data_IF_752234391462
#
_entry.id   IF_752234391462
#
_cell.length_a   1.000
_cell.length_b   1.000
_cell.length_c   1.000
_cell.angle_alpha   90.00
_cell.angle_beta   90.00
_cell.angle_gamma   90.00
#
_symmetry.space_group_name_H-M   'P 1'
#
loop_
_entity.id
_entity.type
_entity.pdbx_description
1 polymer ?
#
# COMPACT_ATOMS: atom_id res chain seq x y z
N UNK A 1 20.44 21.10 -4.34
CA UNK A 1 20.39 20.48 -3.17
C UNK A 1 19.99 19.16 -3.32
N UNK A 2 20.80 17.79 -3.42
CA UNK A 2 19.82 16.73 -3.29
C UNK A 2 18.93 16.31 -1.68
N UNK A 3 17.90 15.81 -1.99
CA UNK A 3 16.80 14.99 -1.09
C UNK A 3 17.41 14.49 0.06
N UNK A 4 17.60 13.94 0.95
CA UNK A 4 18.11 13.32 2.23
C UNK A 4 17.05 11.80 2.17
N UNK A 5 17.88 10.85 2.25
CA UNK A 5 16.91 9.55 2.46
C UNK A 5 16.08 9.58 3.99
N UNK A 6 15.94 10.42 4.77
CA UNK A 6 15.23 10.56 5.79
C UNK A 6 14.13 12.06 5.35
N UNK A 7 15.17 12.56 5.15
CA UNK A 7 13.40 13.33 4.03
C UNK A 7 12.25 12.67 2.95
N UNK A 8 13.02 11.73 1.57
CA UNK A 8 12.35 11.04 1.37
C UNK A 8 11.41 10.04 2.20
N UNK A 9 11.81 9.47 2.74
CA UNK A 9 10.85 8.33 3.49
C UNK A 9 10.18 8.91 4.63
N UNK A 10 10.29 10.37 5.11
CA UNK A 10 9.10 11.13 5.46
C UNK A 10 7.96 11.42 4.83
N UNK A 11 8.84 12.05 3.32
CA UNK A 11 7.67 12.47 2.47
C UNK A 11 6.56 10.98 2.40
N UNK A 12 7.26 9.89 2.18
CA UNK A 12 6.31 8.85 2.06
C UNK A 12 5.27 8.67 3.18
N UNK A 13 6.08 8.49 4.14
CA UNK A 13 4.91 8.47 5.24
C UNK A 13 4.12 9.25 5.61
N UNK A 14 4.03 10.74 5.42
CA UNK A 14 2.87 11.80 4.95
C UNK A 14 1.95 11.32 3.58
N UNK A 15 2.58 11.11 2.15
CA UNK A 15 1.80 10.42 1.62
C UNK A 15 1.27 9.45 1.56
N UNK A 16 1.20 8.53 2.72
CA UNK A 16 0.32 7.08 2.68
C UNK A 16 -0.53 7.62 4.19
N UNK A 17 0.04 8.61 4.69
CA UNK A 17 -1.32 9.03 5.86
C UNK A 17 -2.45 9.74 5.04
N UNK A 18 -1.86 10.93 4.10
CA UNK A 18 -2.62 11.87 3.18
C UNK A 18 -3.55 10.53 2.40
N UNK A 19 -3.18 9.91 1.72
CA UNK A 19 -4.03 8.83 0.83
C UNK A 19 -4.58 7.61 1.90
N UNK A 20 -4.29 7.43 2.83
CA UNK A 20 -5.54 6.83 4.01
C UNK A 20 -6.66 7.71 5.25
N UNK A 21 -6.45 9.14 5.17
CA UNK A 21 -7.23 9.63 5.33
C UNK A 21 -8.20 10.09 4.37
N UNK A 22 -8.07 10.35 3.02
CA UNK A 22 -8.99 10.24 2.14
C UNK A 22 -9.37 9.87 1.71
N UNK A 23 -9.06 8.19 1.54
CA UNK A 23 -9.45 7.13 1.34
C UNK A 23 -10.30 5.59 2.21
N UNK A 24 -9.54 5.81 3.52
CA UNK A 24 -9.64 4.89 4.57
C UNK A 24 -10.99 4.82 5.10
N UNK A 25 -11.74 6.46 5.07
CA UNK A 25 -12.92 6.32 5.21
C UNK A 25 -14.24 5.86 4.00
N UNK A 26 -13.69 5.96 3.09
CA UNK A 26 -14.20 5.24 2.14
C UNK A 26 -14.33 3.26 2.24
N UNK A 27 -13.47 2.87 3.06
CA UNK A 27 -13.07 1.65 2.60
C UNK A 27 -13.59 1.16 4.33
N UNK A 28 -13.48 2.28 5.21
CA UNK A 28 -14.32 1.75 6.48
C UNK A 28 -15.41 2.40 6.31
N UNK A 29 -15.83 2.68 5.94
CA UNK A 29 -17.53 3.25 6.09
C UNK A 29 -18.34 2.81 4.67
N UNK A 30 -17.57 2.70 3.88
CA UNK A 30 -18.29 1.80 2.74
C UNK A 30 -19.71 1.00 3.06
N UNK A 31 -20.82 1.80 3.18
CA UNK A 31 -22.32 0.25 3.12
C UNK A 31 -21.12 -0.46 2.25
N UNK A 32 -21.92 -1.45 2.53
CA UNK A 32 -21.55 -2.94 1.55
C UNK A 32 -21.88 -2.97 -0.33
N UNK A 33 -23.07 -1.53 -0.61
CA UNK A 33 -23.10 -1.16 -1.89
C UNK A 33 -22.21 -0.23 -2.44
N UNK A 34 -20.95 0.54 -1.45
CA UNK A 34 -19.93 1.34 -1.64
C UNK A 34 -18.60 1.03 -2.38
N UNK A 35 -18.20 -0.56 -1.55
CA UNK A 35 -17.69 -1.40 -1.89
C UNK A 35 -17.85 -2.01 -3.80
N UNK A 36 -19.16 -2.11 -3.46
CA UNK A 36 -19.25 -2.06 -4.93
C UNK A 36 -18.91 -1.44 -6.03
N UNK A 37 -19.26 0.17 -5.30
CA UNK A 37 -18.77 1.13 -6.76
C UNK A 37 -17.32 1.47 -6.31
N UNK A 38 -16.52 0.89 -5.45
CA UNK A 38 -15.06 1.31 -5.68
C UNK A 38 -14.64 -0.16 -6.22
N UNK A 39 -14.97 -1.48 -6.57
CA UNK A 39 -14.65 -2.30 -6.65
C UNK A 39 -15.39 -3.56 -7.86
N UNK A 40 -16.30 -2.63 -8.56
CA UNK A 40 -17.27 -3.44 -9.31
C UNK A 40 -19.02 -3.90 -9.08
N UNK A 41 -19.67 -3.29 -9.72
CA UNK A 41 -21.07 -3.95 -9.70
C UNK A 41 -21.35 -4.81 -9.43
N UNK A 42 -21.28 -5.45 -7.94
CA UNK A 42 -21.93 -6.86 -7.89
C UNK A 42 -23.42 -7.08 -8.47
N UNK A 43 -24.03 -6.38 -9.06
CA UNK A 43 -25.36 -6.35 -9.72
C UNK A 43 -25.18 -6.05 -11.19
N UNK A 44 -24.24 -5.48 -12.19
CA UNK A 44 -23.98 -5.96 -13.11
C UNK A 44 -23.59 -7.27 -13.70
N UNK A 45 -23.90 -7.80 -13.69
CA UNK A 45 -24.13 -9.32 -14.58
C UNK A 45 -23.36 -10.10 -14.53
N UNK A 46 -21.85 -9.94 -14.32
CA UNK A 46 -20.70 -10.28 -14.32
C UNK A 46 -19.96 -11.09 -13.41
N UNK A 47 -20.43 -11.28 -11.69
CA UNK A 47 -20.49 -11.92 -10.69
C UNK A 47 -20.19 -13.43 -11.24
N UNK A 48 -20.54 -13.66 -12.07
CA UNK A 48 -20.35 -15.59 -12.71
C UNK A 48 -18.90 -15.76 -13.48
N UNK A 49 -18.22 -14.42 -13.81
CA UNK A 49 -17.14 -14.46 -14.73
C UNK A 49 -15.57 -14.28 -13.44
N UNK A 50 -15.83 -13.50 -11.97
CA UNK A 50 -15.28 -13.73 -11.08
C UNK A 50 -15.49 -14.66 -9.92
N UNK A 51 -16.68 -15.46 -9.99
CA UNK A 51 -16.97 -16.41 -9.13
C UNK A 51 -16.03 -17.58 -9.65
N UNK A 52 -15.88 -17.60 -11.03
CA UNK A 52 -15.13 -19.11 -11.34
C UNK A 52 -13.81 -19.04 -10.85
N UNK A 53 -13.44 -17.65 -10.23
CA UNK A 53 -12.17 -17.42 -9.28
C UNK A 53 -12.07 -18.08 -7.88
N UNK A 54 -13.29 -17.89 -7.80
CA UNK A 54 -13.49 -17.87 -5.98
C UNK A 54 -13.24 -19.48 -5.98
N UNK A 55 -12.20 -19.56 -4.62
CA UNK A 55 -11.37 -20.91 -4.16
C UNK A 55 -12.78 -21.35 -3.35
N UNK A 56 -12.68 -22.95 -3.76
CA UNK A 56 -14.15 -23.55 -3.16
C UNK A 56 -14.38 -24.28 -1.69
N UNK A 57 -13.69 -22.94 -0.58
CA UNK A 57 -13.89 -22.21 0.37
C UNK A 57 -14.56 -20.54 0.12
N UNK A 58 -16.19 -20.82 0.65
CA UNK A 58 -17.14 -19.58 0.69
C UNK A 58 -16.39 -19.25 1.40
N UNK A 59 -15.60 -17.68 1.38
CA UNK A 59 -15.54 -16.54 2.50
C UNK A 59 -16.48 -15.38 1.50
N UNK A 60 -17.03 -14.97 2.06
CA UNK A 60 -18.30 -13.73 1.93
C UNK A 60 -17.27 -12.28 1.31
N UNK A 61 -17.80 -11.91 0.40
CA UNK A 61 -16.75 -10.60 0.28
C UNK A 61 -16.88 -9.44 1.51
N UNK A 62 -17.45 -9.64 1.90
CA UNK A 62 -17.56 -8.54 3.44
C UNK A 62 -16.10 -9.03 4.05
N UNK A 63 -15.94 -9.85 4.26
CA UNK A 63 -14.89 -10.49 5.09
C UNK A 63 -13.31 -10.22 3.97
N UNK A 64 -13.49 -10.56 3.13
CA UNK A 64 -12.35 -9.76 2.33
C UNK A 64 -12.21 -7.91 2.33
N UNK A 65 -12.92 -7.30 2.06
CA UNK A 65 -12.92 -6.07 2.53
C UNK A 65 -12.55 -5.69 3.90
N UNK A 66 -12.69 -6.34 4.83
CA UNK A 66 -12.80 -6.20 6.13
C UNK A 66 -11.19 -6.25 6.26
N UNK A 67 -10.66 -7.50 5.88
CA UNK A 67 -9.36 -7.42 6.18
C UNK A 67 -8.33 -6.59 5.19
N UNK A 68 -8.63 -5.95 3.95
CA UNK A 68 -8.47 -5.33 3.22
C UNK A 68 -8.27 -3.93 4.15
N UNK A 69 -9.21 -3.32 4.86
CA UNK A 69 -9.16 -2.03 6.01
C UNK A 69 -8.55 -2.19 6.93
N UNK A 70 -8.60 -3.16 7.62
CA UNK A 70 -7.65 -3.70 8.44
C UNK A 70 -6.30 -3.23 8.53
N UNK A 71 -5.97 -4.15 7.23
CA UNK A 71 -4.73 -3.97 6.79
C UNK A 71 -4.25 -2.29 6.73
N UNK A 72 -4.86 -1.31 6.13
CA UNK A 72 -5.03 -0.38 5.45
C UNK A 72 -4.60 0.61 6.77
N UNK A 73 -5.82 0.57 7.52
CA UNK A 73 -5.81 1.05 9.04
C UNK A 73 -3.93 0.92 9.66
N UNK A 74 -3.55 -0.43 9.45
CA UNK A 74 -2.39 -0.90 10.17
C UNK A 74 -1.01 -0.26 9.27
N UNK A 75 -1.56 -0.27 8.01
CA UNK A 75 -0.13 0.90 7.31
C UNK A 75 -0.67 2.55 7.61
N UNK A 76 -1.38 3.03 8.03
CA UNK A 76 -1.29 4.20 8.34
C UNK A 76 -1.11 4.46 9.54
N UNK A 77 -0.98 3.53 10.78
CA UNK A 77 -0.51 3.66 12.00
C UNK A 77 1.02 3.66 12.10
N UNK A 78 1.28 2.83 11.65
CA UNK A 78 3.05 2.03 11.10
C UNK A 78 4.01 3.53 10.33
N UNK A 79 2.84 4.12 9.44
CA UNK A 79 3.47 5.42 8.61
C UNK A 79 3.48 6.74 9.70
N UNK A 80 1.96 6.64 10.50
CA UNK A 80 2.30 7.66 11.59
C UNK A 80 3.60 7.77 12.70
N UNK A 81 3.80 6.37 13.13
CA UNK A 81 4.87 6.46 13.61
C UNK A 81 6.44 6.66 13.22
N UNK A 82 6.08 6.33 11.53
CA UNK A 82 7.27 6.44 10.99
C UNK A 82 7.52 8.19 10.95
N UNK A 83 6.51 9.48 11.08
CA UNK A 83 6.86 10.60 11.38
C UNK A 83 8.13 10.98 12.42
N UNK A 84 8.28 9.99 13.30
CA UNK A 84 9.25 10.27 14.37
C UNK A 84 10.47 9.93 13.37
N UNK A 85 10.46 8.50 13.70
CA UNK A 85 11.67 7.72 13.18
C UNK A 85 11.62 7.06 11.79
N UNK A 86 11.31 8.35 10.26
CA UNK A 86 11.22 7.43 9.42
C UNK A 86 12.06 6.32 8.97
N UNK A 87 13.27 6.24 8.54
CA UNK A 87 14.37 4.87 8.21
C UNK A 87 13.58 3.89 9.21
N UNK A 88 13.13 3.84 10.52
CA UNK A 88 13.08 2.58 11.47
C UNK A 88 11.69 2.34 10.80
N UNK A 89 10.91 2.69 10.11
CA UNK A 89 9.81 2.31 9.93
C UNK A 89 9.39 2.01 8.42
N UNK A 90 10.82 2.36 7.70
CA UNK A 90 10.89 2.39 6.33
C UNK A 90 10.54 1.05 5.68
N UNK A 91 10.76 -0.07 6.30
CA UNK A 91 10.37 -1.89 5.73
C UNK A 91 8.81 -1.75 5.37
N UNK A 92 7.95 -0.79 5.86
CA UNK A 92 6.47 -0.43 5.47
C UNK A 92 6.35 -0.64 4.01
N UNK A 93 7.57 0.13 3.37
CA UNK A 93 7.63 0.84 1.86
C UNK A 93 7.50 -0.63 1.22
N UNK A 94 8.38 -1.40 1.79
CA UNK A 94 8.81 -3.14 1.00
C UNK A 94 7.63 -3.62 0.67
N UNK A 95 6.71 -3.70 2.44
CA UNK A 95 5.76 -4.19 2.10
C UNK A 95 4.80 -3.60 1.20
N UNK A 96 4.31 -2.47 1.34
CA UNK A 96 3.59 -2.03 -0.10
C UNK A 96 4.04 -2.36 -1.45
N UNK A 97 5.19 -2.10 -1.92
CA UNK A 97 5.56 -2.25 -2.84
C UNK A 97 5.35 -3.63 -3.14
N UNK A 98 5.87 -4.67 -2.28
CA UNK A 98 5.71 -6.29 -2.54
C UNK A 98 3.90 -6.43 -2.44
N UNK A 99 3.16 -6.11 -1.43
CA UNK A 99 1.38 -5.99 -2.43
C UNK A 99 0.96 -5.77 -3.74
N UNK A 100 2.01 -4.50 -3.58
CA UNK A 100 1.32 -3.75 -5.21
C UNK A 100 1.64 -4.75 -6.34
N UNK A 101 2.77 -5.01 -5.97
CA UNK A 101 3.36 -5.76 -7.21
C UNK A 101 2.84 -7.04 -7.78
N UNK A 102 2.47 -7.69 -6.23
CA UNK A 102 1.55 -8.78 -6.64
C UNK A 102 0.29 -8.76 -7.11
N UNK A 103 -0.29 -7.66 -6.78
CA UNK A 103 -1.83 -7.45 -7.18
C UNK A 103 -1.88 -6.91 -8.46
N UNK A 104 -0.69 -6.51 -9.45
CA UNK A 104 -0.39 -5.75 -10.27
C UNK A 104 -0.07 -7.09 -11.23
N UNK A 105 0.95 -8.18 -10.82
CA UNK A 105 1.06 -9.02 -11.54
C UNK A 105 0.07 -10.37 -11.70
N UNK A 106 -0.36 -10.60 -10.55
CA UNK A 106 -1.68 -11.60 -10.72
C UNK A 106 -2.97 -11.44 -10.48
N UNK A 107 -3.38 -10.10 -10.42
CA UNK A 107 -4.94 -9.86 -10.90
C UNK A 107 -4.88 -8.70 -12.12
N UNK A 108 -3.88 -7.73 -12.25
CA UNK A 108 -4.24 -6.57 -13.22
C UNK A 108 -3.99 -6.93 -14.58
N UNK A 109 -2.76 -7.56 -14.58
CA UNK A 109 -1.77 -8.47 -15.85
C UNK A 109 -2.70 -9.49 -16.49
N UNK A 110 -2.95 -10.27 -15.90
CA UNK A 110 -3.70 -11.26 -16.27
C UNK A 110 -4.96 -10.75 -16.70
N UNK A 111 -5.86 -10.08 -16.20
CA UNK A 111 -6.96 -9.76 -16.78
C UNK A 111 -7.46 -8.78 -18.12
N UNK A 112 -5.89 -7.78 -18.13
CA UNK A 112 -5.70 -6.88 -19.01
C UNK A 112 -5.55 -7.90 -19.87
N UNK A 113 -4.63 -8.72 -20.37
CA UNK A 113 -4.38 -9.63 -21.36
C UNK A 113 -5.29 -10.63 -21.40
N UNK A 114 -6.49 -11.10 -21.36
CA UNK A 114 -8.07 -11.41 -21.15
C UNK A 114 -8.71 -10.13 -21.59
N UNK A 115 -8.21 -9.32 -21.99
CA UNK A 115 -9.47 -8.17 -22.60
C UNK A 115 -10.19 -7.40 -21.53
N UNK A 116 -10.42 -7.76 -20.45
CA UNK A 116 -11.50 -7.98 -19.22
C UNK A 116 -11.51 -6.71 -18.44
N UNK A 117 -10.46 -5.52 -19.10
CA UNK A 117 -10.43 -4.05 -18.43
C UNK A 117 -11.21 -3.65 -18.30
N UNK A 118 -12.46 -3.64 -18.80
CA UNK A 118 -13.75 -2.35 -18.13
C UNK A 118 -14.36 -3.18 -17.15
N UNK A 119 -14.29 -4.68 -16.76
CA UNK A 119 -14.71 -4.86 -15.36
C UNK A 119 -14.38 -4.61 -14.16
N UNK A 120 -12.66 -3.54 -14.46
CA UNK A 120 -12.26 -2.95 -13.42
C UNK A 120 -13.05 -1.69 -12.73
N UNK A 121 -12.88 -1.62 -11.58
CA UNK A 121 -12.93 -0.21 -10.92
C UNK A 121 -11.94 0.77 -11.64
N UNK A 122 -11.82 1.28 -12.31
CA UNK A 122 -10.93 1.78 -13.20
C UNK A 122 -9.90 3.09 -12.35
N UNK A 123 -10.91 3.77 -11.65
CA UNK A 123 -10.08 4.93 -11.50
C UNK A 123 -9.51 4.63 -9.77
N UNK A 124 -10.22 3.76 -8.59
CA UNK A 124 -9.40 3.52 -7.41
C UNK A 124 -7.81 2.08 -7.93
N UNK A 125 -8.22 1.97 -9.02
CA UNK A 125 -6.73 0.90 -9.47
C UNK A 125 -5.91 2.26 -10.42
N UNK A 126 -6.02 2.95 -10.78
CA UNK A 126 -5.67 3.41 -11.47
C UNK A 126 -4.70 4.61 -10.37
N UNK A 127 -5.63 5.14 -9.33
CA UNK A 127 -5.50 5.65 -8.33
C UNK A 127 -4.01 4.64 -7.64
N UNK A 128 -4.55 3.98 -7.05
CA UNK A 128 -3.64 2.44 -6.69
C UNK A 128 -2.45 2.20 -6.75
N UNK A 129 -1.90 2.10 -8.12
CA UNK A 129 -1.17 1.55 -8.92
C UNK A 129 -0.57 2.64 -9.73
N UNK A 130 -0.65 3.70 -9.33
CA UNK A 130 -0.06 5.09 -9.71
C UNK A 130 0.93 5.66 -8.98
N UNK A 131 0.50 5.12 -7.43
CA UNK A 131 1.46 5.04 -6.33
C UNK A 131 2.57 3.74 -6.38
N UNK A 132 2.65 3.23 -6.92
CA UNK A 132 3.71 2.34 -6.98
C UNK A 132 5.28 3.12 -7.82
N UNK A 133 4.99 4.64 -8.21
CA UNK A 133 5.52 5.86 -9.00
C UNK A 133 6.40 6.41 -8.04
N UNK A 134 5.89 7.16 -7.15
CA UNK A 134 6.58 7.64 -5.46
C UNK A 134 6.87 6.70 -5.21
N UNK A 135 6.51 5.46 -4.93
CA UNK A 135 6.99 4.77 -3.82
C UNK A 135 8.29 3.98 -4.44
N UNK A 136 7.90 3.96 -5.39
CA UNK A 136 9.34 3.44 -5.65
C UNK A 136 10.43 4.92 -6.07
N UNK A 137 10.06 5.67 -6.14
CA UNK A 137 10.94 6.73 -6.19
C UNK A 137 11.69 7.03 -5.03
N UNK A 138 10.59 7.44 -4.08
CA UNK A 138 11.26 7.95 -2.99
C UNK A 138 11.48 6.63 -1.97
N UNK A 139 11.55 5.65 -2.00
CA UNK A 139 11.97 4.57 -1.22
C UNK A 139 13.24 4.33 -0.76
N UNK A 140 14.17 4.56 0.49
CA UNK A 140 15.13 4.44 0.97
C UNK A 140 16.03 3.42 0.33
N UNK A 141 15.74 2.68 -0.82
CA UNK A 141 16.41 1.47 -1.29
C UNK A 141 17.85 1.27 -0.68
N UNK A 142 19.24 2.44 -0.61
CA UNK A 142 20.16 2.30 -0.07
C UNK A 142 20.39 1.57 1.64
N UNK A 143 19.44 2.60 2.35
CA UNK A 143 18.93 2.23 3.34
C UNK A 143 18.87 0.67 3.58
N UNK A 144 17.76 0.46 2.93
CA UNK A 144 17.07 -0.90 3.07
C UNK A 144 17.44 -2.43 2.36
N UNK A 145 18.39 -1.97 1.91
CA UNK A 145 19.60 -3.16 1.22
C UNK A 145 20.40 -3.14 1.90
N UNK A 146 20.91 -2.72 3.36
CA UNK A 146 21.54 -2.68 4.11
C UNK A 146 23.07 -1.77 3.57
N UNK A 147 23.06 -1.00 2.64
CA UNK A 147 24.33 -0.16 1.43
C UNK A 147 24.51 0.73 2.78
N UNK A 148 24.85 0.74 3.49
CA UNK A 148 25.10 1.57 5.26
C UNK A 148 26.19 3.03 4.09
N UNK A 149 26.11 3.58 3.19
CA UNK A 149 26.89 4.36 2.08
C UNK A 149 25.92 5.90 2.99
N UNK A 150 26.56 6.19 4.00
CA UNK A 150 26.57 7.31 5.25
C UNK A 150 25.32 7.18 5.66
N UNK A 151 25.13 6.26 7.08
CA UNK A 151 24.98 6.41 8.06
C UNK A 151 26.42 7.36 9.13
N UNK A 152 26.36 8.40 8.59
CA UNK A 152 27.06 9.37 9.76
C UNK A 152 26.26 9.53 10.37
N UNK A 153 26.51 9.75 11.57
CA UNK A 153 25.82 10.61 12.64
C UNK A 153 24.54 10.05 13.64
N UNK A 154 24.17 8.73 13.57
CA UNK A 154 23.25 8.56 14.67
C UNK A 154 23.42 7.19 15.20
N UNK A 155 24.04 6.16 14.64
CA UNK A 155 24.20 5.14 14.84
C UNK A 155 25.37 5.22 16.13
N UNK A 156 26.43 6.59 16.24
CA UNK A 156 27.11 6.64 17.16
C UNK A 156 26.54 7.39 18.35
N UNK A 157 25.62 8.05 17.99
CA UNK A 157 24.78 8.60 19.43
C UNK A 157 24.29 7.86 20.08
N UNK A 158 23.61 6.63 19.52
CA UNK A 158 23.13 5.30 20.16
C UNK A 158 24.40 4.77 21.14
N UNK A 159 25.03 4.55 20.46
CA UNK A 159 26.55 3.93 20.84
C UNK A 159 26.75 4.70 22.06
N UNK A 160 27.52 5.90 22.19
CA UNK A 160 27.58 7.15 23.10
C UNK A 160 27.24 6.84 24.16
N UNK A 161 25.29 7.20 24.01
CA UNK A 161 24.64 7.16 24.99
C UNK A 161 24.48 6.05 25.98
N UNK A 162 24.72 5.25 25.89
CA UNK A 162 25.06 3.71 26.57
C UNK A 162 26.27 3.38 26.89
N UNK A 163 27.22 4.28 27.08
CA UNK A 163 28.52 4.36 27.38
C UNK A 163 28.38 5.18 28.62
N UNK A 164 27.50 6.41 28.77
CA UNK A 164 27.55 6.79 30.08
C UNK A 164 26.45 6.54 31.20
#
# INVERSE_FOLDING_TARGET
>A
MACTAEQRARWLHRLNIAVLVLLGPYALLSPAGAAEHLFGDARAGKVAALQDMSPPSGGSPLFSYQMLGTWWVAVALVSALGLGDPLKFSPVFLVQAGYKLVFLFTVIVPMLLKGRGAAFPLVPTVFFEGFLVPLFALTPWRYLMGSSATAGTNGDKWAAAKAE
#
